data_IF_264748514400
#
_entry.id   IF_264748514400
#
_cell.length_a   1.000
_cell.length_b   1.000
_cell.length_c   1.000
_cell.angle_alpha   90.00
_cell.angle_beta   90.00
_cell.angle_gamma   90.00
#
_symmetry.space_group_name_H-M   'P 1'
#
loop_
_entity.id
_entity.type
_entity.pdbx_description
1 polymer ?
#
# COMPACT_ATOMS: atom_id res chain seq x y z
N UNK A 1 20.88 -24.01 5.44
CA UNK A 1 19.64 -23.86 6.10
C UNK A 1 20.00 -22.52 6.44
N UNK A 2 18.65 -21.35 6.16
CA UNK A 2 19.23 -19.85 6.43
C UNK A 2 18.29 -19.88 8.03
N UNK A 3 18.63 -19.37 8.89
CA UNK A 3 17.57 -19.57 9.94
C UNK A 3 16.83 -18.13 9.71
N UNK A 4 15.35 -18.65 9.96
CA UNK A 4 14.73 -17.21 9.07
C UNK A 4 15.08 -15.75 9.53
N UNK A 5 14.57 -15.10 8.41
CA UNK A 5 14.95 -13.92 8.80
C UNK A 5 14.11 -13.09 9.96
N UNK A 6 14.84 -12.17 10.87
CA UNK A 6 14.24 -11.49 11.65
C UNK A 6 13.36 -10.97 11.27
N UNK A 7 11.77 -10.20 12.35
CA UNK A 7 11.11 -9.68 12.38
C UNK A 7 11.05 -8.21 11.62
N UNK A 8 10.65 -8.42 10.39
CA UNK A 8 10.94 -6.78 10.06
C UNK A 8 10.53 -5.85 10.72
N UNK A 9 11.46 -4.44 10.98
CA UNK A 9 11.54 -3.59 11.78
C UNK A 9 11.01 -2.14 11.85
N UNK A 10 10.43 -1.81 12.27
CA UNK A 10 9.57 -0.47 11.83
C UNK A 10 10.75 0.75 11.33
N UNK A 11 10.26 1.35 10.04
CA UNK A 11 11.42 1.79 9.34
C UNK A 11 12.03 1.39 8.51
N UNK A 12 12.28 0.02 8.34
CA UNK A 12 12.79 -0.76 7.86
C UNK A 12 12.60 -0.40 6.24
N UNK A 13 13.29 -0.65 5.08
CA UNK A 13 13.47 -0.85 3.73
C UNK A 13 13.91 -1.89 3.26
N UNK A 14 13.56 -3.10 2.38
CA UNK A 14 14.35 -3.79 1.39
C UNK A 14 14.68 -3.14 0.12
N UNK A 15 15.74 -2.67 -0.07
CA UNK A 15 15.34 -1.93 -1.66
C UNK A 15 16.05 -2.86 -2.69
N UNK A 16 15.98 -1.76 -3.85
CA UNK A 16 15.93 -2.70 -5.51
C UNK A 16 17.03 -1.55 -6.15
N UNK A 17 18.09 -2.19 -6.92
CA UNK A 17 18.38 -1.69 -8.02
C UNK A 17 17.64 -1.01 -9.02
N UNK A 18 16.14 -1.10 -9.41
CA UNK A 18 15.39 -0.64 -10.45
C UNK A 18 13.97 -1.05 -9.84
N UNK A 19 13.58 0.28 -9.59
CA UNK A 19 12.83 0.87 -8.87
C UNK A 19 11.00 0.31 -9.93
N UNK A 20 10.69 -0.37 -10.12
CA UNK A 20 9.62 -0.74 -10.93
C UNK A 20 8.20 -0.56 -9.70
N UNK A 21 8.31 -1.25 -8.51
CA UNK A 21 7.43 -1.47 -7.84
C UNK A 21 7.64 -1.69 -6.08
N UNK A 22 6.80 -1.32 -5.41
CA UNK A 22 7.22 -1.39 -3.60
C UNK A 22 5.87 -1.64 -2.94
N UNK A 23 6.19 -2.20 -2.45
CA UNK A 23 5.05 -3.00 -0.83
C UNK A 23 5.30 -2.34 0.13
N UNK A 24 4.32 -1.65 0.54
CA UNK A 24 4.28 -0.58 1.26
C UNK A 24 3.51 -2.03 3.18
N UNK A 25 4.68 -2.05 3.74
CA UNK A 25 3.90 -2.78 4.91
C UNK A 25 3.10 -1.58 6.25
N UNK A 26 2.56 -1.71 6.79
CA UNK A 26 2.40 -0.61 8.18
C UNK A 26 3.08 -1.52 9.24
N UNK A 27 3.15 -0.63 10.25
CA UNK A 27 4.26 -0.66 11.43
C UNK A 27 4.22 -1.53 12.04
N UNK A 28 4.77 -2.79 12.46
CA UNK A 28 5.04 -4.25 13.41
C UNK A 28 4.28 -3.82 14.26
N UNK A 29 3.03 -4.58 14.73
CA UNK A 29 2.69 -5.05 16.29
C UNK A 29 2.54 -6.70 16.46
N UNK A 30 2.49 -6.89 17.76
CA UNK A 30 2.40 -8.16 18.45
C UNK A 30 1.39 -9.73 17.27
N UNK A 31 0.76 -8.88 16.56
CA UNK A 31 0.32 -9.99 15.07
C UNK A 31 1.35 -9.14 13.69
N UNK A 32 1.92 -10.28 13.37
CA UNK A 32 3.19 -10.44 12.59
C UNK A 32 2.35 -9.33 10.93
N UNK A 33 3.42 -8.56 10.45
CA UNK A 33 3.34 -7.75 9.56
C UNK A 33 3.67 -8.68 7.86
N UNK A 34 4.29 -9.63 8.06
CA UNK A 34 5.07 -10.09 7.21
C UNK A 34 4.35 -11.16 6.16
N UNK A 35 3.06 -12.16 6.53
CA UNK A 35 1.81 -11.93 5.78
C UNK A 35 1.37 -11.12 6.12
N UNK A 36 0.84 -10.47 4.88
CA UNK A 36 0.65 -10.67 3.57
C UNK A 36 1.86 -9.74 2.69
N UNK A 37 2.84 -8.72 3.17
CA UNK A 37 3.62 -8.52 2.31
C UNK A 37 4.39 -9.31 1.77
N UNK A 38 5.18 -9.70 2.68
CA UNK A 38 6.15 -11.15 2.04
C UNK A 38 5.87 -12.08 1.20
N UNK A 39 4.92 -12.56 1.45
CA UNK A 39 4.03 -13.38 -0.03
C UNK A 39 3.48 -12.74 -1.03
N UNK A 40 3.32 -11.15 -0.96
CA UNK A 40 3.41 -10.35 -2.36
C UNK A 40 4.40 -10.35 -2.73
N UNK A 41 5.32 -9.71 -2.58
CA UNK A 41 6.92 -9.45 -2.47
C UNK A 41 7.49 -11.30 -3.26
N UNK A 42 7.32 -12.10 -2.61
CA UNK A 42 7.57 -13.09 -3.12
C UNK A 42 6.66 -14.12 -3.93
N UNK A 43 5.40 -13.84 -4.30
CA UNK A 43 5.05 -13.58 -5.52
C UNK A 43 5.00 -13.18 -6.83
N UNK A 44 5.31 -12.30 -6.43
CA UNK A 44 5.86 -11.00 -7.80
C UNK A 44 7.39 -11.42 -8.27
N UNK A 45 8.14 -11.69 -7.29
CA UNK A 45 9.40 -12.31 -7.59
C UNK A 45 9.57 -13.45 -8.66
N UNK A 46 8.02 -14.74 -8.02
CA UNK A 46 8.13 -15.24 -9.12
C UNK A 46 7.63 -15.38 -10.37
N UNK A 47 7.06 -13.83 -10.68
CA UNK A 47 6.24 -13.82 -11.87
C UNK A 47 7.69 -12.69 -12.81
N UNK A 48 9.13 -12.69 -12.35
CA UNK A 48 10.06 -11.90 -12.85
C UNK A 48 10.02 -10.45 -12.34
N UNK A 49 9.25 -10.20 -11.54
CA UNK A 49 9.24 -8.41 -11.32
C UNK A 49 10.25 -8.65 -9.99
N UNK A 50 12.07 -9.90 -9.97
CA UNK A 50 12.35 -9.92 -9.22
C UNK A 50 13.60 -9.12 -8.67
N UNK A 51 13.97 -8.44 -9.80
CA UNK A 51 14.69 -7.28 -9.26
C UNK A 51 14.32 -5.53 -9.02
N UNK A 52 13.02 -5.56 -9.26
CA UNK A 52 12.00 -4.61 -9.91
C UNK A 52 10.98 -4.13 -8.38
N UNK A 53 11.72 -4.84 -7.17
CA UNK A 53 10.48 -4.79 -6.09
C UNK A 53 11.03 -4.05 -4.52
N UNK A 54 11.07 -3.35 -4.17
CA UNK A 54 11.14 -3.07 -2.94
C UNK A 54 9.86 -3.68 -1.76
N UNK A 55 10.46 -3.49 -0.53
CA UNK A 55 9.37 -3.82 0.54
C UNK A 55 9.80 -2.17 1.99
N UNK A 56 8.78 -1.50 2.09
CA UNK A 56 8.67 -0.53 2.65
C UNK A 56 8.20 -0.88 4.34
N UNK A 57 8.85 -1.28 5.20
CA UNK A 57 7.72 -1.13 6.66
C UNK A 57 7.59 0.32 7.38
N UNK A 58 6.22 1.25 7.53
CA UNK A 58 6.31 2.18 7.91
C UNK A 58 6.15 2.68 9.64
N UNK A 59 7.64 3.55 9.22
CA UNK A 59 8.17 3.97 10.87
C UNK A 59 6.58 4.11 11.69
N UNK A 60 5.80 4.86 11.12
CA UNK A 60 4.59 4.85 11.95
C UNK A 60 3.07 4.78 11.00
N UNK A 61 3.12 2.67 11.01
CA UNK A 61 1.73 2.86 10.37
C UNK A 61 0.70 2.67 11.37
N UNK A 62 0.60 2.28 12.20
CA UNK A 62 -0.39 1.73 13.21
C UNK A 62 -1.55 2.42 13.58
N UNK A 63 -1.44 3.63 13.82
CA UNK A 63 -2.39 4.84 14.31
C UNK A 63 -3.45 5.02 13.55
N UNK A 64 -4.27 6.29 13.00
CA UNK A 64 -4.97 6.77 11.99
C UNK A 64 -4.52 8.30 11.69
N UNK A 65 -4.02 8.38 10.70
CA UNK A 65 -3.71 10.06 10.09
C UNK A 65 -4.28 11.04 11.03
N UNK A 66 -3.52 12.09 11.36
CA UNK A 66 -4.25 13.27 12.35
C UNK A 66 -5.12 14.05 11.72
N UNK A 67 -5.24 14.18 10.35
CA UNK A 67 -6.34 14.88 9.41
C UNK A 67 -7.44 13.92 9.24
N UNK A 68 -7.53 12.63 10.48
CA UNK A 68 -9.00 12.22 9.81
C UNK A 68 -9.77 12.66 10.64
N UNK A 69 -11.07 12.98 10.77
CA UNK A 69 -12.18 13.10 11.49
C UNK A 69 -11.96 12.09 12.77
N UNK A 70 -12.93 12.56 13.86
CA UNK A 70 -12.09 11.99 15.14
C UNK A 70 -13.20 10.19 14.72
N UNK A 71 -12.27 9.25 14.00
CA UNK A 71 -12.39 8.06 14.09
C UNK A 71 -12.21 7.23 15.56
N UNK A 72 -13.36 6.45 15.45
CA UNK A 72 -13.36 5.27 16.89
C UNK A 72 -12.44 3.95 16.75
N UNK A 73 -11.90 3.47 17.35
CA UNK A 73 -10.87 3.00 17.38
C UNK A 73 -8.93 3.46 17.43
N UNK A 74 -9.02 4.39 17.70
CA UNK A 74 -7.12 4.74 17.60
C UNK A 74 -7.41 4.36 19.04
N UNK A 75 -5.73 3.64 19.10
CA UNK A 75 -5.23 2.85 19.75
C UNK A 75 -3.90 3.74 20.64
N UNK A 76 -4.54 4.13 22.15
CA UNK A 76 -3.38 5.57 22.66
C UNK A 76 -2.11 5.08 22.25
N UNK A 77 -1.29 6.27 22.02
CA UNK A 77 -0.58 5.69 21.40
C UNK A 77 0.18 4.90 20.06
N UNK A 78 -1.12 4.70 19.32
CA UNK A 78 -0.89 4.75 17.73
C UNK A 78 -0.98 5.76 16.93
N UNK A 79 0.39 5.44 16.21
CA UNK A 79 0.11 6.83 15.37
C UNK A 79 0.79 6.74 13.67
N UNK A 80 -0.20 7.05 13.01
CA UNK A 80 0.66 7.20 11.68
C UNK A 80 0.52 8.37 10.74
N UNK A 81 1.99 7.68 10.20
CA UNK A 81 2.75 9.39 9.41
C UNK A 81 3.56 8.54 8.70
N UNK A 82 4.18 9.44 7.78
CA UNK A 82 5.30 9.38 6.65
C UNK A 82 6.47 10.24 7.42
N UNK A 83 7.22 9.86 6.99
CA UNK A 83 8.97 10.70 6.97
C UNK A 83 9.36 10.80 5.78
N UNK A 84 9.78 12.19 5.42
CA UNK A 84 10.23 12.64 4.22
C UNK A 84 11.23 11.38 3.18
N UNK A 85 11.96 11.15 4.26
CA UNK A 85 12.31 9.46 3.51
C UNK A 85 11.54 8.41 2.96
N UNK A 86 10.57 8.31 3.71
CA UNK A 86 9.35 7.46 3.23
C UNK A 86 8.95 7.72 1.95
N UNK A 87 8.57 9.27 1.98
CA UNK A 87 7.43 9.42 0.85
C UNK A 87 8.86 10.17 -0.32
N UNK A 88 10.30 9.85 -0.70
CA UNK A 88 10.86 9.92 -1.59
C UNK A 88 10.77 8.30 -2.09
N UNK A 89 10.91 7.42 -1.14
CA UNK A 89 11.45 6.12 -1.12
C UNK A 89 10.25 5.16 -1.54
N UNK A 90 8.93 5.99 -1.46
CA UNK A 90 7.44 5.69 -2.10
C UNK A 90 7.27 6.24 -3.70
N UNK A 91 7.42 7.72 -4.11
CA UNK A 91 6.96 8.07 -5.21
C UNK A 91 8.56 7.59 -5.96
N UNK A 92 9.63 7.08 -5.97
CA UNK A 92 10.78 6.97 -7.11
C UNK A 92 10.35 5.35 -7.50
N UNK A 93 9.30 4.72 -7.07
CA UNK A 93 8.68 3.99 -7.35
C UNK A 93 7.36 4.47 -8.64
N UNK A 94 7.01 3.31 -9.95
CA UNK A 94 5.80 3.22 -10.86
C UNK A 94 4.38 2.76 -10.21
N UNK A 95 4.89 1.97 -9.08
CA UNK A 95 3.37 1.56 -8.52
C UNK A 95 3.48 1.11 -7.05
N UNK A 96 2.60 1.48 -5.88
CA UNK A 96 3.04 1.31 -5.00
C UNK A 96 1.71 0.30 -4.54
N UNK A 97 2.04 -0.94 -3.81
CA UNK A 97 0.89 -1.80 -3.20
C UNK A 97 0.75 -1.10 -1.48
N UNK A 98 -0.41 -0.30 -1.27
CA UNK A 98 -0.53 0.02 0.08
C UNK A 98 -1.72 -1.18 0.71
N UNK A 99 -0.65 -1.49 1.58
CA UNK A 99 -1.52 -2.81 2.49
C UNK A 99 -2.08 -2.45 3.45
N UNK A 100 -3.50 -2.66 3.93
CA UNK A 100 -4.08 -2.21 5.26
C UNK A 100 -4.82 -3.02 5.79
N UNK A 101 -5.30 -2.74 7.18
CA UNK A 101 -6.24 -3.66 7.70
C UNK A 101 -7.97 -3.68 7.68
N UNK A 102 -9.13 -4.15 8.60
CA UNK A 102 -9.94 -4.61 8.50
C UNK A 102 -10.88 -3.47 9.06
N UNK A 103 -10.59 -2.22 9.17
CA UNK A 103 -11.40 -0.98 9.33
C UNK A 103 -11.45 0.21 8.04
N UNK A 104 -12.43 0.09 7.40
CA UNK A 104 -12.81 0.43 6.46
C UNK A 104 -12.17 2.01 6.15
N UNK A 105 -13.10 2.81 7.32
CA UNK A 105 -12.24 4.39 7.32
C UNK A 105 -10.89 4.59 7.50
N UNK A 106 -10.57 3.53 8.22
CA UNK A 106 -8.91 3.46 8.74
C UNK A 106 -8.48 3.50 7.14
N UNK A 107 -7.96 2.20 6.12
CA UNK A 107 -7.98 2.34 4.94
C UNK A 107 -8.20 3.41 4.20
N UNK A 108 -9.13 4.31 4.10
CA UNK A 108 -9.52 5.05 3.20
C UNK A 108 -8.42 6.18 3.35
N UNK A 109 -8.73 6.65 4.66
CA UNK A 109 -7.84 7.80 5.42
C UNK A 109 -6.50 7.70 5.14
N UNK A 110 -5.92 6.34 5.56
CA UNK A 110 -4.85 6.12 5.14
C UNK A 110 -3.87 5.72 3.75
N UNK A 111 -5.14 5.59 2.43
CA UNK A 111 -4.27 5.25 1.27
C UNK A 111 -4.48 6.81 1.05
N UNK A 112 -5.48 7.70 1.52
CA UNK A 112 -5.32 9.25 1.32
C UNK A 112 -4.50 9.99 1.83
N UNK A 113 -3.89 9.79 3.18
CA UNK A 113 -2.77 10.24 3.39
C UNK A 113 -1.65 10.11 2.67
N UNK A 114 -1.40 8.80 2.27
CA UNK A 114 0.17 8.40 2.03
C UNK A 114 0.11 9.36 0.37
N UNK A 115 -1.57 8.95 -0.39
CA UNK A 115 -1.47 9.69 -1.87
C UNK A 115 -1.66 11.43 -2.01
N UNK A 116 -1.09 11.62 -0.66
CA UNK A 116 -1.64 13.11 -0.71
C UNK A 116 -0.14 13.51 0.02
N UNK A 117 0.63 13.19 -0.26
CA UNK A 117 2.36 12.95 -0.05
C UNK A 117 2.69 12.67 -1.20
N UNK A 118 2.76 11.39 -1.67
CA UNK A 118 3.39 10.44 -2.78
C UNK A 118 2.39 10.75 -3.99
N UNK A 119 3.20 11.61 -5.11
CA UNK A 119 2.65 11.16 -6.91
C UNK A 119 3.03 9.68 -7.18
N UNK A 120 2.32 8.78 -6.58
CA UNK A 120 2.22 7.94 -6.98
C UNK A 120 1.37 6.60 -7.54
N UNK A 121 1.11 5.53 -8.68
CA UNK A 121 -0.25 4.94 -8.81
C UNK A 121 -0.23 3.58 -7.60
N UNK A 122 -1.11 3.21 -7.40
CA UNK A 122 -1.63 2.25 -5.99
C UNK A 122 -2.37 1.43 -6.53
N UNK A 123 -2.33 0.36 -5.80
CA UNK A 123 -2.68 -0.70 -5.81
C UNK A 123 -3.53 -0.83 -4.02
N UNK A 124 -4.59 -0.97 -3.90
CA UNK A 124 -4.48 -1.02 -2.64
C UNK A 124 -5.06 -2.61 -1.84
N UNK A 125 -4.36 -3.23 -0.92
CA UNK A 125 -4.51 -4.79 -0.76
C UNK A 125 -5.05 -3.87 0.71
N UNK A 126 -6.26 -4.56 1.24
CA UNK A 126 -6.80 -4.67 2.13
C UNK A 126 -7.84 -5.38 2.72
N UNK A 127 -8.32 -6.03 4.03
CA UNK A 127 -8.72 -6.88 4.57
C UNK A 127 -10.34 -6.70 4.39
N UNK A 128 -10.36 -5.23 4.54
CA UNK A 128 -11.92 -4.12 4.38
C UNK A 128 -12.12 -4.23 2.86
N UNK A 129 -13.60 -4.77 2.70
CA UNK A 129 -13.95 -4.47 1.42
C UNK A 129 -14.20 -2.85 1.73
N UNK A 130 -13.36 -2.08 0.63
CA UNK A 130 -13.64 -1.06 -0.39
C UNK A 130 -13.44 -0.46 -1.64
N UNK A 131 -14.23 0.07 -2.04
CA UNK A 131 -14.48 0.78 -3.70
C UNK A 131 -13.84 2.49 -4.18
N UNK A 132 -14.33 1.92 -4.77
CA UNK A 132 -13.93 3.67 -5.91
C UNK A 132 -14.01 4.89 -5.39
N UNK A 133 -15.53 4.63 -4.94
CA UNK A 133 -16.51 5.68 -4.30
C UNK A 133 -16.01 6.12 -3.25
N UNK A 134 -15.64 5.08 -2.17
CA UNK A 134 -15.27 5.34 -0.93
C UNK A 134 -13.97 6.41 -0.66
N UNK A 135 -13.04 5.92 -1.55
CA UNK A 135 -11.62 6.82 -1.94
C UNK A 135 -12.11 8.31 -2.93
N UNK A 136 -13.08 7.99 -3.87
CA UNK A 136 -13.24 9.50 -4.57
C UNK A 136 -14.15 10.58 -3.30
N UNK A 137 -14.84 10.29 -2.25
CA UNK A 137 -15.60 10.93 -1.49
C UNK A 137 -14.94 11.45 -0.49
N UNK A 138 -13.35 11.06 -0.17
CA UNK A 138 -12.29 11.59 0.38
C UNK A 138 -11.51 12.21 -0.28
N UNK A 139 -11.48 12.53 -1.52
CA UNK A 139 -10.96 13.13 -2.12
C UNK A 139 -9.33 12.77 -2.66
N UNK A 140 -9.15 11.40 -3.01
CA UNK A 140 -8.57 10.95 -3.74
C UNK A 140 -8.97 10.42 -5.31
N UNK A 141 -7.49 10.70 -5.72
CA UNK A 141 -8.16 10.67 -7.24
C UNK A 141 -8.06 8.69 -6.98
N UNK A 142 -8.65 8.38 -8.46
CA UNK A 142 -8.56 6.83 -8.72
C UNK A 142 -8.84 6.82 -9.96
N UNK A 143 -8.32 5.80 -10.74
CA UNK A 143 -8.81 5.31 -11.94
C UNK A 143 -10.42 4.54 -12.50
N UNK A 144 -11.09 4.67 -11.75
CA UNK A 144 -12.69 4.74 -12.43
C UNK A 144 -14.07 5.62 -11.97
N UNK A 145 -12.97 6.40 -10.42
CA UNK A 145 -14.70 7.96 -9.78
C UNK A 145 -13.51 8.20 -9.60
N UNK A 146 -13.08 9.53 -10.51
CA UNK A 146 -12.95 10.79 -9.67
C UNK A 146 -13.70 11.81 -8.89
N UNK A 147 -12.76 12.63 -7.85
CA UNK A 147 -13.44 13.55 -7.13
C UNK A 147 -13.82 14.25 -8.00
N UNK A 148 -14.54 15.30 -7.48
CA UNK A 148 -14.71 16.88 -8.08
C UNK A 148 -13.61 17.23 -7.96
N UNK A 149 -13.04 18.17 -8.86
CA UNK A 149 -12.01 18.60 -9.36
C UNK A 149 -11.15 19.67 -8.02
N UNK A 150 -12.41 20.53 -7.40
CA UNK A 150 -12.52 21.36 -6.20
C UNK A 150 -12.32 20.44 -5.05
N UNK A 151 -12.21 19.48 -5.13
CA UNK A 151 -12.18 18.27 -3.63
C UNK A 151 -11.33 17.13 -4.19
N UNK A 152 -10.21 17.28 -5.01
CA UNK A 152 -9.11 16.58 -5.24
C UNK A 152 -7.71 16.56 -4.18
N UNK A 153 -7.56 15.61 -2.98
CA UNK A 153 -6.83 15.95 -1.84
C UNK A 153 -5.30 15.48 -2.48
N UNK A 154 -5.34 14.56 -3.07
CA UNK A 154 -3.90 13.66 -3.52
C UNK A 154 -3.39 14.07 -4.79
N UNK A 155 -2.13 13.70 -4.85
CA UNK A 155 -1.12 14.01 -5.84
C UNK A 155 -1.03 12.56 -6.60
N UNK A 156 -1.24 10.93 -5.88
CA UNK A 156 -1.16 9.85 -6.07
C UNK A 156 -2.74 9.51 -6.68
N UNK A 157 -2.84 8.49 -7.38
CA UNK A 157 -3.78 7.72 -7.83
C UNK A 157 -4.18 6.15 -7.77
N UNK A 158 -5.21 5.88 -6.90
CA UNK A 158 -5.71 4.63 -6.59
C UNK A 158 -5.81 4.22 -7.92
N UNK A 159 -5.44 2.91 -8.32
CA UNK A 159 -5.86 2.17 -9.89
C UNK A 159 -6.03 0.67 -10.29
N UNK A 160 -6.17 0.25 -8.52
CA UNK A 160 -6.60 -1.32 -8.39
C UNK A 160 -6.80 -0.86 -6.63
N UNK A 161 -7.83 -1.77 -6.75
CA UNK A 161 -8.06 -2.56 -5.23
C UNK A 161 -8.54 -4.14 -5.11
N UNK A 162 -8.00 -4.51 -4.50
CA UNK A 162 -8.14 -5.87 -4.14
C UNK A 162 -8.33 -6.49 -2.70
N UNK A 163 -9.37 -6.40 -1.96
CA UNK A 163 -10.25 -6.56 -1.14
C UNK A 163 -9.60 -7.81 -0.20
N UNK A 164 -10.21 -8.10 0.82
CA UNK A 164 -10.05 -9.60 1.55
C UNK A 164 -8.70 -10.65 1.84
N UNK A 165 -7.70 -9.56 1.62
CA UNK A 165 -6.42 -9.89 2.46
C UNK A 165 -5.51 -9.52 3.52
N UNK A 166 -6.03 -10.95 4.41
CA UNK A 166 -6.11 -10.57 6.36
C UNK A 166 -4.76 -10.99 6.19
N UNK A 167 -4.46 -9.17 7.11
CA UNK A 167 -2.82 -9.45 8.30
C UNK A 167 -2.81 -10.45 8.96
N UNK A 168 -1.40 -10.44 8.83
CA UNK A 168 -1.21 -11.92 10.00
C UNK A 168 -1.24 -13.63 9.07
N UNK A 169 -2.20 -13.70 7.42
CA UNK A 169 -2.64 -14.60 6.84
C UNK A 169 -2.24 -14.47 5.44
N UNK A 170 -1.78 -15.86 5.11
CA UNK A 170 -1.36 -16.06 3.38
C UNK A 170 -2.44 -15.83 2.82
N UNK A 171 -2.35 -14.81 1.69
CA UNK A 171 -3.49 -14.42 0.71
C UNK A 171 -3.82 -15.26 -0.01
N UNK A 172 -4.91 -15.55 -0.32
CA UNK A 172 -5.39 -16.67 -1.33
C UNK A 172 -4.78 -17.06 -2.28
N UNK A 173 -4.79 -18.03 -3.43
CA UNK A 173 -4.43 -18.12 -4.59
C UNK A 173 -4.82 -17.34 -5.62
N UNK A 174 -6.27 -16.94 -5.17
CA UNK A 174 -6.73 -15.54 -6.39
C UNK A 174 -6.66 -14.70 -6.35
N UNK A 175 -6.17 -13.97 -4.69
CA UNK A 175 -6.29 -12.87 -4.15
C UNK A 175 -4.88 -12.02 -4.56
N UNK A 176 -3.70 -13.63 -4.79
CA UNK A 176 -2.40 -13.56 -5.20
C UNK A 176 -2.88 -12.80 -6.60
N UNK A 177 -3.36 -14.05 -7.46
CA UNK A 177 -3.20 -13.00 -8.96
C UNK A 177 -3.88 -11.70 -9.27
N UNK A 178 -5.21 -11.37 -8.44
CA UNK A 178 -5.31 -10.08 -8.66
C UNK A 178 -4.55 -9.13 -8.52
N UNK A 179 -3.45 -9.45 -7.08
CA UNK A 179 -2.46 -8.33 -7.12
C UNK A 179 -1.45 -8.50 -8.26
N UNK A 180 -0.97 -9.52 -8.47
CA UNK A 180 -0.19 -10.09 -9.61
C UNK A 180 -0.89 -9.29 -10.73
N UNK A 181 -1.89 -9.57 -11.24
CA UNK A 181 -2.34 -8.98 -12.69
C UNK A 181 -2.37 -7.40 -12.50
N UNK A 182 -3.05 -7.07 -11.74
CA UNK A 182 -2.54 -5.90 -11.10
C UNK A 182 -1.84 -4.57 -11.28
N UNK A 183 -0.47 -5.21 -10.70
CA UNK A 183 0.53 -4.99 -10.90
C UNK A 183 1.17 -4.94 -12.66
N UNK A 184 0.94 -6.00 -13.15
CA UNK A 184 1.59 -6.37 -14.39
C UNK A 184 0.93 -5.29 -14.86
N UNK A 185 -0.42 -5.24 -15.07
CA UNK A 185 -1.64 -4.12 -15.82
C UNK A 185 -0.53 -2.98 -15.66
N UNK A 186 -0.33 -2.33 -14.78
CA UNK A 186 0.01 -0.74 -14.48
C UNK A 186 1.62 -0.61 -14.86
N UNK A 187 1.97 -1.66 -14.98
CA UNK A 187 3.60 -1.39 -15.54
C UNK A 187 3.37 -1.72 -17.21
N UNK A 188 2.33 -2.72 -17.97
CA UNK A 188 2.46 -2.31 -19.22
C UNK A 188 1.70 -1.05 -19.84
N UNK A 189 0.94 -0.76 -19.25
CA UNK A 189 0.54 0.30 -19.70
C UNK A 189 1.07 1.95 -20.07
N UNK A 190 2.30 1.59 -19.03
CA UNK A 190 3.57 2.43 -19.72
C UNK A 190 4.47 2.14 -20.86
N UNK A 191 4.54 0.97 -21.23
CA UNK A 191 5.48 0.41 -22.69
C UNK A 191 4.58 0.89 -23.43
N UNK A 192 3.27 0.74 -23.71
CA UNK A 192 3.32 1.72 -25.05
C UNK A 192 2.85 3.15 -25.41
N UNK A 193 3.43 3.97 -24.19
CA UNK A 193 3.42 5.45 -24.37
C UNK A 193 4.64 6.19 -24.66
N UNK A 194 5.42 5.07 -24.48
CA UNK A 194 7.04 5.21 -25.12
C UNK A 194 7.33 4.98 -26.83
#
# INVERSE_FOLDING_TARGET
>A
MGKGGGIAQRGTISETRFPDVIVVGMSPGRRHVTKPVCDITSGLRQQGIEYSISTLVLNAGSGVPPDAPKIGGSVLGAYFGLTQKEVVQIERHKVAILHHGNVRSHVVHKVRFILQACDVKAIVVSQSPVDYEDFAKEGVKTSVVMPPADKILTKGTVMAIVSGVTRGQTPTREKMAEVISSVTRILKTKETLE
#
